data_IF_272236487836
#
_entry.id   IF_272236487836
#
_cell.length_a   1.000
_cell.length_b   1.000
_cell.length_c   1.000
_cell.angle_alpha   90.00
_cell.angle_beta   90.00
_cell.angle_gamma   90.00
#
_symmetry.space_group_name_H-M   'P 1'
#
loop_
_entity.id
_entity.type
_entity.pdbx_description
1 polymer ?
#
# COMPACT_ATOMS: atom_id res chain seq x y z
N UNK A 1 16.82 14.34 -9.62
CA UNK A 1 15.52 13.65 -9.61
C UNK A 1 13.99 14.12 -9.80
N UNK A 2 13.79 15.13 -9.33
CA UNK A 2 12.30 15.37 -9.80
C UNK A 2 12.54 16.31 -10.71
N UNK A 3 12.95 17.44 -11.26
CA UNK A 3 13.42 18.16 -12.38
C UNK A 3 13.33 17.03 -13.43
N UNK A 4 14.22 16.12 -13.49
CA UNK A 4 14.65 15.24 -14.80
C UNK A 4 13.89 14.51 -15.06
N UNK A 5 12.84 13.94 -14.13
CA UNK A 5 11.81 12.62 -14.57
C UNK A 5 10.95 13.79 -15.14
N UNK A 6 10.67 14.47 -14.98
CA UNK A 6 9.85 15.78 -15.19
C UNK A 6 9.64 16.17 -16.70
N UNK A 7 11.46 16.43 -17.09
CA UNK A 7 11.69 17.20 -17.81
C UNK A 7 11.81 16.24 -19.00
N UNK A 8 12.11 14.70 -18.91
CA UNK A 8 12.39 13.76 -19.85
C UNK A 8 11.03 12.62 -19.44
N UNK A 9 9.89 13.03 -18.62
CA UNK A 9 9.03 11.69 -19.10
C UNK A 9 8.83 11.05 -19.75
N UNK A 10 8.61 11.91 -20.90
CA UNK A 10 8.02 11.04 -22.01
C UNK A 10 9.12 9.86 -23.16
N UNK A 11 10.62 10.47 -23.10
CA UNK A 11 11.55 9.80 -23.44
C UNK A 11 12.03 8.06 -22.32
N UNK A 12 11.71 8.48 -20.48
CA UNK A 12 11.81 7.26 -19.70
C UNK A 12 10.55 6.66 -20.24
N UNK A 13 9.57 6.81 -20.58
CA UNK A 13 8.55 5.82 -21.13
C UNK A 13 9.01 5.07 -22.16
N UNK A 14 9.13 6.09 -22.86
CA UNK A 14 9.52 5.22 -24.73
C UNK A 14 10.03 4.72 -24.47
N UNK A 15 11.80 4.38 -23.37
CA UNK A 15 12.50 4.21 -23.51
C UNK A 15 12.46 2.47 -22.75
N UNK A 16 11.38 2.94 -21.65
CA UNK A 16 10.97 1.46 -20.75
C UNK A 16 9.67 0.74 -21.60
N UNK A 17 9.50 1.14 -22.70
CA UNK A 17 8.40 0.88 -23.51
C UNK A 17 8.87 -0.18 -24.81
N UNK A 18 10.32 0.01 -24.84
CA UNK A 18 11.16 -0.67 -26.14
C UNK A 18 11.54 -2.13 -25.62
N UNK A 19 12.14 -2.89 -26.40
CA UNK A 19 12.15 -4.41 -26.56
C UNK A 19 13.50 -4.70 -26.87
N UNK A 20 13.27 -4.38 -28.34
CA UNK A 20 14.74 -4.97 -29.24
C UNK A 20 16.09 -4.03 -28.72
N UNK A 21 17.39 -4.90 -28.70
CA UNK A 21 18.13 -4.58 -28.46
C UNK A 21 18.56 -3.22 -29.28
N UNK A 22 18.49 -3.49 -30.69
CA UNK A 22 18.98 -2.26 -31.23
C UNK A 22 18.31 -0.87 -31.28
N UNK A 23 16.69 -1.39 -31.36
CA UNK A 23 16.07 -0.20 -31.11
C UNK A 23 16.55 0.88 -29.75
N UNK A 24 16.46 0.07 -28.53
CA UNK A 24 17.17 0.55 -27.30
C UNK A 24 18.18 1.12 -27.21
N UNK A 25 18.74 0.57 -28.24
CA UNK A 25 20.83 0.93 -28.25
C UNK A 25 20.31 2.57 -29.09
N UNK A 26 20.01 2.53 -30.41
CA UNK A 26 19.90 3.75 -31.18
C UNK A 26 19.21 4.57 -30.24
N UNK A 27 17.68 4.31 -29.60
CA UNK A 27 17.34 5.57 -28.95
C UNK A 27 18.16 6.08 -27.62
N UNK A 28 18.84 5.04 -27.16
CA UNK A 28 19.79 5.39 -26.28
C UNK A 28 21.26 6.44 -26.33
N UNK A 29 21.41 5.74 -27.51
CA UNK A 29 22.71 7.34 -28.11
C UNK A 29 21.97 8.34 -28.64
N UNK A 30 20.82 8.53 -29.64
CA UNK A 30 20.03 9.82 -29.70
C UNK A 30 19.77 10.66 -28.29
N UNK A 31 19.75 9.79 -27.19
CA UNK A 31 19.19 10.60 -25.58
C UNK A 31 20.14 10.09 -24.87
N UNK A 32 21.15 10.52 -24.84
CA UNK A 32 22.53 9.90 -24.29
C UNK A 32 22.37 10.72 -22.72
N UNK A 33 21.63 11.66 -22.72
CA UNK A 33 21.50 12.17 -21.07
C UNK A 33 20.59 10.90 -20.15
N UNK A 34 19.71 10.21 -20.83
CA UNK A 34 18.55 8.91 -20.08
C UNK A 34 19.80 8.01 -19.82
N UNK A 35 21.25 7.81 -19.96
CA UNK A 35 21.30 6.74 -18.99
C UNK A 35 22.68 7.62 -17.96
N UNK A 36 21.83 7.29 -17.10
CA UNK A 36 21.72 7.59 -15.68
C UNK A 36 21.49 6.92 -14.81
N UNK A 37 21.49 6.80 -13.46
CA UNK A 37 20.99 6.84 -12.29
C UNK A 37 19.32 7.05 -11.98
N UNK A 38 19.22 8.38 -12.67
CA UNK A 38 17.47 8.84 -12.27
C UNK A 38 17.01 7.76 -13.17
N UNK A 39 17.30 7.86 -14.22
CA UNK A 39 16.44 7.16 -15.12
C UNK A 39 15.97 5.19 -14.87
N UNK A 40 16.85 5.14 -14.19
CA UNK A 40 17.15 3.28 -13.60
C UNK A 40 15.93 3.70 -12.46
N UNK A 41 16.32 4.57 -11.61
CA UNK A 41 15.13 5.02 -10.23
C UNK A 41 13.71 5.19 -10.94
N UNK A 42 13.71 6.00 -12.16
CA UNK A 42 12.64 6.26 -12.32
C UNK A 42 11.69 4.84 -12.93
N UNK A 43 12.35 3.95 -13.98
CA UNK A 43 11.74 2.78 -14.11
C UNK A 43 11.20 2.40 -13.29
N UNK A 44 12.00 1.38 -12.26
CA UNK A 44 11.60 0.82 -10.76
C UNK A 44 10.63 1.90 -10.41
N UNK A 45 10.20 2.79 -10.21
CA UNK A 45 8.84 2.94 -9.76
C UNK A 45 7.60 3.38 -10.38
N UNK A 46 8.39 3.24 -11.46
CA UNK A 46 6.72 3.01 -12.57
C UNK A 46 6.59 1.68 -12.48
N UNK A 47 7.43 0.87 -12.51
CA UNK A 47 7.57 -0.85 -12.69
C UNK A 47 6.65 -1.10 -11.19
N UNK A 48 6.78 -0.86 -10.07
CA UNK A 48 5.77 -0.51 -8.99
C UNK A 48 4.31 -0.36 -9.00
N UNK A 49 4.72 1.10 -9.62
CA UNK A 49 3.14 1.77 -9.90
C UNK A 49 2.33 0.85 -10.71
N UNK A 50 3.17 0.19 -11.65
CA UNK A 50 1.88 -0.45 -13.03
C UNK A 50 2.02 -2.17 -12.06
N UNK A 51 2.71 -2.74 -11.13
CA UNK A 51 2.08 -3.78 -10.28
C UNK A 51 0.94 -3.56 -9.39
N UNK A 52 0.82 -2.15 -8.75
CA UNK A 52 -0.19 -1.56 -8.13
C UNK A 52 -1.71 -1.53 -8.74
N UNK A 53 -1.53 -1.15 -10.33
CA UNK A 53 -2.52 -1.41 -11.27
C UNK A 53 -2.53 -2.39 -11.76
N UNK A 54 -2.42 -3.77 -11.13
CA UNK A 54 -2.64 -4.62 -11.62
C UNK A 54 -2.21 -5.01 -13.27
N UNK A 55 -1.47 -4.46 -13.80
CA UNK A 55 -0.87 -4.16 -15.04
C UNK A 55 0.55 -5.12 -15.10
N UNK A 56 0.57 -6.59 -14.86
CA UNK A 56 1.60 -7.31 -14.83
C UNK A 56 2.30 -7.67 -15.87
N UNK A 57 1.45 -7.38 -17.23
CA UNK A 57 2.88 -7.77 -18.14
C UNK A 57 3.14 -6.60 -18.62
N UNK A 58 2.42 -5.19 -18.38
CA UNK A 58 3.26 -4.15 -18.63
C UNK A 58 4.64 -3.91 -17.75
N UNK A 59 4.07 -4.57 -16.54
CA UNK A 59 5.35 -4.31 -15.18
C UNK A 59 6.54 -4.65 -15.81
N UNK A 60 6.03 -6.30 -16.15
CA UNK A 60 6.75 -7.37 -16.68
C UNK A 60 7.67 -6.80 -17.75
N UNK A 61 7.19 -5.99 -19.54
CA UNK A 61 7.76 -5.52 -20.16
C UNK A 61 8.74 -4.20 -19.87
N UNK A 62 8.57 -3.75 -18.94
CA UNK A 62 9.50 -2.64 -18.88
C UNK A 62 10.29 -2.53 -17.71
N UNK A 63 10.14 -4.06 -16.77
CA UNK A 63 11.31 -4.30 -16.19
C UNK A 63 12.62 -4.82 -16.81
N UNK A 64 12.45 -5.40 -18.16
CA UNK A 64 13.03 -5.24 -18.70
C UNK A 64 14.12 -4.78 -19.00
N UNK A 65 13.81 -3.19 -19.50
CA UNK A 65 14.95 -2.15 -19.71
C UNK A 65 15.04 -1.35 -18.53
N UNK A 66 14.69 -1.66 -16.93
CA UNK A 66 15.38 -1.25 -16.29
C UNK A 66 16.16 -2.21 -15.95
N UNK A 67 16.15 -3.31 -16.09
CA UNK A 67 17.72 -4.14 -15.61
C UNK A 67 18.74 -3.56 -16.90
N UNK A 68 18.08 -3.84 -17.87
CA UNK A 68 19.11 -3.12 -19.15
C UNK A 68 19.91 -2.28 -18.50
N UNK A 69 19.39 -0.95 -18.03
CA UNK A 69 19.69 0.20 -17.56
C UNK A 69 20.44 0.17 -16.34
N UNK A 70 20.07 -1.23 -15.46
CA UNK A 70 21.10 -1.15 -14.76
C UNK A 70 22.32 -2.18 -14.86
N UNK A 71 22.24 -2.97 -16.00
CA UNK A 71 23.66 -3.47 -16.42
C UNK A 71 24.48 -2.34 -16.79
N UNK A 72 24.11 -1.64 -17.77
CA UNK A 72 25.13 -0.23 -18.49
C UNK A 72 25.60 0.42 -17.79
N UNK A 73 24.67 0.78 -15.85
CA UNK A 73 25.33 1.52 -15.33
C UNK A 73 26.25 0.59 -14.40
N UNK A 74 25.85 -0.82 -14.27
CA UNK A 74 27.10 -1.24 -13.51
C UNK A 74 28.37 -1.88 -13.98
N UNK A 75 28.36 -2.35 -15.83
CA UNK A 75 29.62 -1.96 -16.08
C UNK A 75 30.30 -0.67 -16.25
N UNK A 76 29.56 0.02 -16.31
CA UNK A 76 30.48 1.51 -16.23
C UNK A 76 31.01 2.00 -15.03
N UNK A 77 30.47 0.96 -13.88
CA UNK A 77 31.59 0.97 -12.53
C UNK A 77 32.35 -0.04 -12.43
N UNK A 78 32.08 -0.93 -12.54
CA UNK A 78 32.99 -2.19 -13.13
C UNK A 78 34.54 -1.80 -13.81
N UNK A 79 34.10 -0.79 -15.00
CA UNK A 79 35.31 -0.05 -15.88
C UNK A 79 35.65 1.09 -15.38
N UNK A 80 35.24 1.53 -14.27
CA UNK A 80 35.67 3.36 -14.14
C UNK A 80 35.61 4.16 -14.90
N UNK A 81 34.48 3.93 -16.21
CA UNK A 81 33.86 4.64 -16.89
C UNK A 81 32.54 5.58 -17.49
N UNK A 82 32.06 6.74 -17.96
CA UNK A 82 31.14 6.99 -18.44
C UNK A 82 29.86 6.24 -18.92
N UNK A 83 28.96 5.85 -17.61
CA UNK A 83 27.83 5.08 -18.25
C UNK A 83 27.70 5.16 -20.08
N UNK A 84 27.38 6.66 -20.61
CA UNK A 84 27.24 6.37 -21.70
C UNK A 84 27.95 6.26 -22.94
N UNK A 85 29.45 5.79 -22.51
CA UNK A 85 30.38 5.09 -23.27
C UNK A 85 30.19 3.74 -23.39
N UNK A 86 29.43 2.56 -21.99
CA UNK A 86 29.26 1.51 -22.31
C UNK A 86 28.19 1.30 -22.95
N UNK A 87 27.29 1.98 -23.35
CA UNK A 87 26.23 1.82 -23.84
C UNK A 87 26.03 0.50 -25.03
N UNK A 88 27.32 0.78 -25.88
CA UNK A 88 27.27 -0.21 -27.41
C UNK A 88 27.98 -1.13 -26.72
N UNK A 89 28.95 -1.24 -25.75
CA UNK A 89 29.57 -3.00 -25.13
C UNK A 89 28.56 -3.60 -24.65
N UNK A 90 27.54 -3.18 -23.61
CA UNK A 90 26.47 -3.96 -23.07
C UNK A 90 25.55 -4.62 -24.03
N UNK A 91 25.21 -4.09 -25.17
CA UNK A 91 23.89 -4.38 -25.80
C UNK A 91 25.04 -5.40 -27.36
N UNK A 92 26.00 -5.07 -27.74
CA UNK A 92 27.25 -6.16 -28.52
C UNK A 92 27.04 -7.29 -27.34
N UNK A 93 27.50 -7.12 -26.24
CA UNK A 93 27.74 -8.38 -25.25
C UNK A 93 26.72 -8.98 -24.72
N UNK A 94 25.22 -8.42 -25.01
CA UNK A 94 24.23 -9.25 -24.74
C UNK A 94 23.94 -9.65 -25.92
N UNK A 95 24.21 -9.85 -26.78
CA UNK A 95 23.37 -10.43 -28.04
C UNK A 95 24.47 -11.57 -28.39
N UNK A 96 25.56 -11.10 -28.49
CA UNK A 96 26.44 -12.27 -28.58
C UNK A 96 26.71 -13.40 -27.26
N UNK A 97 26.71 -12.93 -26.22
CA UNK A 97 26.82 -13.59 -25.04
C UNK A 97 26.83 -15.19 -25.47
N UNK A 98 27.66 -15.64 -24.30
CA UNK A 98 27.38 -17.14 -24.07
C UNK A 98 26.33 -17.34 -22.76
N UNK A 99 25.85 -18.40 -23.18
CA UNK A 99 24.66 -18.80 -22.70
C UNK A 99 24.61 -18.61 -20.81
N UNK A 100 25.55 -18.58 -20.01
CA UNK A 100 25.82 -18.37 -18.74
C UNK A 100 25.07 -16.71 -18.45
N UNK A 101 25.87 -15.41 -19.29
CA UNK A 101 25.40 -14.67 -19.62
C UNK A 101 23.89 -14.31 -19.27
N UNK A 102 23.29 -14.68 -20.67
CA UNK A 102 22.02 -14.76 -20.78
C UNK A 102 20.92 -15.24 -19.38
N UNK A 103 21.59 -16.18 -19.48
CA UNK A 103 20.84 -17.17 -17.75
C UNK A 103 21.26 -15.90 -16.33
N UNK A 104 22.35 -15.34 -15.73
CA UNK A 104 22.30 -14.92 -15.24
C UNK A 104 21.61 -13.24 -15.23
N UNK A 105 21.42 -12.88 -16.81
CA UNK A 105 20.40 -11.44 -16.82
C UNK A 105 18.84 -12.05 -16.80
N UNK A 106 18.11 -13.10 -17.40
CA UNK A 106 17.22 -13.72 -17.04
C UNK A 106 17.16 -14.06 -15.49
N UNK A 107 17.92 -14.70 -14.56
CA UNK A 107 17.81 -14.84 -13.20
C UNK A 107 17.36 -13.72 -12.38
N UNK A 108 18.43 -12.54 -12.80
CA UNK A 108 18.27 -11.08 -12.61
C UNK A 108 17.05 -10.14 -12.42
N UNK A 109 16.12 -10.23 -13.63
CA UNK A 109 15.04 -10.04 -14.43
C UNK A 109 13.94 -10.63 -13.57
N UNK A 110 14.20 -12.04 -13.36
CA UNK A 110 13.09 -13.25 -12.42
C UNK A 110 12.80 -12.11 -10.92
N UNK A 111 14.40 -12.15 -10.22
CA UNK A 111 14.37 -11.78 -8.94
C UNK A 111 13.46 -10.15 -8.93
N UNK A 112 14.30 -9.53 -9.79
CA UNK A 112 13.65 -8.03 -9.84
C UNK A 112 11.78 -7.84 -9.82
N UNK A 113 11.72 -8.89 -10.49
CA UNK A 113 10.04 -8.40 -10.92
C UNK A 113 9.45 -8.88 -9.22
N UNK A 114 9.92 -10.32 -9.21
CA UNK A 114 9.74 -10.18 -7.28
C UNK A 114 9.83 -9.76 -6.23
N UNK A 115 10.82 -8.71 -6.60
CA UNK A 115 11.16 -7.31 -5.29
C UNK A 115 10.19 -6.41 -5.69
N UNK A 116 9.76 -5.96 -7.06
CA UNK A 116 8.81 -5.18 -7.48
C UNK A 116 7.34 -5.69 -6.57
N UNK A 117 6.79 -6.93 -7.05
CA UNK A 117 5.28 -8.06 -6.36
C UNK A 117 5.26 -7.13 -5.07
N UNK A 118 6.68 -7.63 -4.23
CA UNK A 118 6.68 -7.83 -2.60
C UNK A 118 6.92 -6.53 -2.92
N UNK A 119 7.26 -5.23 -2.88
CA UNK A 119 7.39 -3.65 -2.85
C UNK A 119 5.46 -3.06 -2.83
N UNK A 120 5.02 -3.94 -3.86
CA UNK A 120 4.19 -3.24 -4.74
C UNK A 120 2.45 -3.70 -3.29
N UNK A 121 2.62 -4.80 -2.86
CA UNK A 121 2.05 -5.58 -1.98
C UNK A 121 2.34 -4.81 -0.62
N UNK A 122 3.67 -4.55 0.04
CA UNK A 122 4.18 -3.71 0.87
C UNK A 122 3.12 -2.50 0.76
N UNK A 123 3.25 -1.51 -0.58
CA UNK A 123 2.77 -0.51 -0.07
C UNK A 123 1.14 -0.60 -0.41
N UNK A 124 0.46 -1.64 -0.85
CA UNK A 124 -0.94 -1.70 -0.97
C UNK A 124 -1.41 -1.88 0.39
N UNK A 125 -0.74 -2.83 1.89
CA UNK A 125 -0.78 -2.92 2.57
C UNK A 125 -1.02 -1.74 3.78
N UNK A 126 0.19 -1.13 3.43
CA UNK A 126 0.57 0.20 4.24
C UNK A 126 -0.62 1.03 3.79
N UNK A 127 -1.49 1.47 2.51
CA UNK A 127 -2.56 2.21 2.32
C UNK A 127 -3.83 1.71 3.17
N UNK A 128 -3.92 -0.01 2.95
CA UNK A 128 -4.98 -0.07 3.65
C UNK A 128 -5.13 -0.17 5.85
N UNK A 129 -3.94 -0.83 5.94
CA UNK A 129 -3.42 -0.26 7.50
C UNK A 129 -3.48 1.42 8.07
N UNK A 130 -3.34 2.43 7.20
CA UNK A 130 -3.80 3.84 7.34
C UNK A 130 -5.15 4.07 7.04
N UNK A 131 -5.60 3.79 6.29
CA UNK A 131 -6.85 3.44 6.07
C UNK A 131 -7.78 2.96 7.36
N UNK A 132 -7.59 1.72 7.48
CA UNK A 132 -8.29 1.05 8.93
C UNK A 132 -7.96 1.81 10.51
N UNK A 133 -6.19 2.60 10.43
CA UNK A 133 -6.16 3.75 11.45
C UNK A 133 -7.31 4.95 11.36
N UNK A 134 -7.27 5.33 10.16
CA UNK A 134 -7.86 6.67 10.11
C UNK A 134 -9.80 6.12 10.34
N UNK A 135 -10.35 4.88 10.23
CA UNK A 135 -11.50 4.98 10.63
C UNK A 135 -11.89 4.48 11.96
N UNK A 136 -10.66 3.92 12.25
CA UNK A 136 -10.65 3.64 13.70
C UNK A 136 -10.71 5.16 14.52
N UNK A 137 -9.52 5.75 14.51
CA UNK A 137 -9.45 7.79 14.92
C UNK A 137 -11.58 8.16 14.40
N UNK A 138 -12.02 7.82 13.48
CA UNK A 138 -13.36 8.71 13.57
C UNK A 138 -14.14 7.93 14.32
N UNK A 139 -14.35 6.47 14.89
CA UNK A 139 -14.79 6.02 15.85
C UNK A 139 -14.86 6.06 17.38
N UNK A 140 -13.29 6.57 17.64
CA UNK A 140 -13.37 6.76 18.96
C UNK A 140 -13.92 7.23 19.85
N UNK A 141 -14.70 6.68 21.09
CA UNK A 141 -15.30 7.46 22.10
C UNK A 141 -14.58 8.74 22.68
N UNK A 142 -15.59 9.20 22.96
CA UNK A 142 -15.65 11.06 23.82
C UNK A 142 -13.80 10.79 24.92
N UNK A 143 -13.35 9.66 25.28
CA UNK A 143 -11.92 9.11 25.54
C UNK A 143 -10.99 8.49 25.06
N UNK A 144 -11.25 8.63 23.44
CA UNK A 144 -9.98 8.31 22.59
C UNK A 144 -9.70 6.68 23.00
N UNK A 145 -10.81 5.94 23.33
CA UNK A 145 -11.50 4.52 23.26
C UNK A 145 -12.12 4.12 22.05
N UNK A 146 -11.93 2.85 21.17
CA UNK A 146 -12.46 2.10 20.12
C UNK A 146 -13.71 1.67 21.17
N UNK A 147 -14.68 1.55 21.02
CA UNK A 147 -15.88 0.61 21.66
C UNK A 147 -15.97 -0.02 21.35
N UNK A 148 -15.49 -1.11 19.78
CA UNK A 148 -15.35 -2.22 19.36
C UNK A 148 -14.31 -3.09 20.57
N UNK A 149 -13.20 -2.60 20.54
CA UNK A 149 -12.22 -2.93 21.21
C UNK A 149 -12.18 -3.28 22.78
N UNK A 150 -12.83 -1.95 23.19
CA UNK A 150 -13.63 -2.28 24.86
C UNK A 150 -14.86 -3.21 24.86
N UNK A 151 -15.80 -3.44 23.77
CA UNK A 151 -16.11 -4.37 23.92
C UNK A 151 -15.88 -6.21 23.91
N UNK A 152 -14.85 -6.34 23.25
CA UNK A 152 -14.11 -7.10 22.90
C UNK A 152 -13.08 -8.18 24.25
N UNK A 153 -12.43 -6.77 24.77
CA UNK A 153 -11.67 -6.71 26.01
C UNK A 153 -12.61 -7.01 27.22
N UNK A 154 -14.44 -6.42 27.26
CA UNK A 154 -14.82 -6.70 28.55
C UNK A 154 -15.23 -8.51 29.03
N UNK A 155 -15.14 -8.45 30.48
CA UNK A 155 -16.12 -9.57 30.78
C UNK A 155 -16.98 -10.23 30.00
N UNK A 156 -17.47 -11.50 29.86
CA UNK A 156 -18.70 -12.18 29.30
C UNK A 156 -19.92 -11.62 30.00
N UNK A 157 -19.74 -11.52 31.23
CA UNK A 157 -20.92 -10.73 32.13
C UNK A 157 -21.33 -9.94 31.82
N UNK A 158 -20.66 -8.56 31.17
CA UNK A 158 -20.83 -7.36 30.68
C UNK A 158 -21.32 -7.00 29.42
N UNK A 159 -20.39 -8.03 28.51
CA UNK A 159 -21.23 -8.28 26.75
C UNK A 159 -22.24 -8.62 26.89
N UNK A 160 -22.93 -9.49 28.24
CA UNK A 160 -24.03 -10.20 27.69
C UNK A 160 -24.89 -9.34 27.97
N UNK A 161 -25.22 -8.21 29.55
CA UNK A 161 -25.52 -7.05 29.27
C UNK A 161 -25.47 -6.19 28.47
N UNK A 162 -24.82 -5.61 27.37
CA UNK A 162 -24.84 -4.89 26.51
C UNK A 162 -25.82 -5.44 25.03
N UNK A 163 -25.39 -6.83 25.12
CA UNK A 163 -26.29 -7.48 24.10
C UNK A 163 -27.16 -7.79 24.45
N UNK A 164 -28.17 -8.21 25.63
CA UNK A 164 -29.01 -7.78 26.32
C UNK A 164 -30.13 -6.24 26.05
N UNK A 165 -29.01 -5.50 26.17
CA UNK A 165 -29.36 -3.91 26.47
C UNK A 165 -30.16 -3.96 28.10
N UNK A 166 -29.84 -4.55 28.82
CA UNK A 166 -30.44 -4.96 30.04
C UNK A 166 -29.26 -3.83 31.31
N UNK A 167 -29.95 -2.88 31.48
CA UNK A 167 -29.57 -1.69 32.57
C UNK A 167 -29.25 -2.25 33.95
N UNK A 168 -30.84 -3.27 34.45
CA UNK A 168 -30.55 -3.67 35.62
C UNK A 168 -29.61 -4.98 35.65
N UNK A 169 -29.09 -5.40 34.67
CA UNK A 169 -28.75 -6.61 34.64
C UNK A 169 -27.50 -5.95 35.06
N UNK A 170 -26.83 -5.09 33.97
CA UNK A 170 -25.82 -4.27 34.14
C UNK A 170 -25.36 -4.26 35.45
N UNK A 171 -25.90 -2.79 36.12
CA UNK A 171 -26.24 -2.44 37.71
C UNK A 171 -25.70 -3.64 38.65
N UNK A 172 -26.35 -5.27 38.37
CA UNK A 172 -26.45 -6.12 39.42
C UNK A 172 -25.28 -6.69 39.22
N UNK A 173 -24.29 -6.88 37.58
CA UNK A 173 -23.17 -7.14 37.53
C UNK A 173 -22.41 -6.64 38.21
N UNK A 174 -22.11 -4.91 38.27
CA UNK A 174 -21.23 -4.18 38.53
C UNK A 174 -21.29 -4.52 39.98
N UNK A 175 -22.90 -4.52 40.80
CA UNK A 175 -22.76 -4.50 42.25
C UNK A 175 -22.15 -5.90 42.99
N UNK A 176 -22.05 -6.77 42.45
CA UNK A 176 -21.43 -8.29 42.20
C UNK A 176 -19.69 -8.60 42.27
N UNK A 177 -19.22 -7.84 41.45
CA UNK A 177 -18.01 -7.04 41.33
C UNK A 177 -17.22 -6.93 42.20
N UNK A 178 -16.02 -6.89 41.96
CA UNK A 178 -15.14 -5.87 43.05
C UNK A 178 -15.08 -4.59 42.24
N UNK A 179 -14.56 -3.66 43.40
CA UNK A 179 -14.67 -2.29 43.21
C UNK A 179 -13.89 -1.33 42.48
N UNK A 180 -12.95 -2.06 42.23
CA UNK A 180 -12.00 -1.30 41.51
C UNK A 180 -11.71 -1.91 40.03
N UNK A 181 -12.06 -3.67 40.03
CA UNK A 181 -12.61 -3.62 38.59
C UNK A 181 -14.09 -3.33 37.55
N UNK A 182 -14.58 -3.00 38.75
CA UNK A 182 -16.27 -2.43 37.87
C UNK A 182 -15.77 -0.78 37.96
N UNK A 183 -15.01 0.37 38.74
CA UNK A 183 -14.64 1.33 38.23
C UNK A 183 -13.62 1.15 36.76
N UNK A 184 -12.62 0.19 36.95
CA UNK A 184 -11.81 0.15 35.42
C UNK A 184 -12.90 0.08 34.43
N UNK A 185 -13.87 -1.05 34.12
CA UNK A 185 -14.25 -1.54 33.28
C UNK A 185 -15.63 -0.59 32.77
N UNK A 186 -16.52 0.10 33.80
CA UNK A 186 -17.21 1.37 33.58
C UNK A 186 -16.40 2.54 32.69
N UNK A 187 -15.71 3.43 33.51
CA UNK A 187 -14.70 4.10 33.02
C UNK A 187 -14.59 3.66 31.32
N UNK A 188 -13.89 2.61 31.18
CA UNK A 188 -13.32 2.02 29.57
C UNK A 188 -14.83 2.12 28.66
N UNK A 189 -16.08 1.90 29.19
CA UNK A 189 -17.39 1.73 28.64
C UNK A 189 -17.83 3.33 28.26
N UNK A 190 -17.58 4.28 29.30
CA UNK A 190 -18.06 5.37 29.27
C UNK A 190 -16.74 6.30 28.13
N UNK A 191 -15.44 5.86 28.26
CA UNK A 191 -14.36 6.70 27.25
C UNK A 191 -14.32 6.17 26.01
N UNK A 192 -14.86 4.66 26.08
CA UNK A 192 -15.47 4.30 24.42
C UNK A 192 -16.87 4.83 23.91
N UNK A 193 -17.84 5.21 24.98
CA UNK A 193 -18.77 5.79 24.26
C UNK A 193 -19.81 4.80 24.18
N UNK A 194 -19.46 3.37 24.55
CA UNK A 194 -20.23 2.31 24.45
C UNK A 194 -21.55 2.38 25.52
N UNK A 195 -21.03 3.11 26.74
CA UNK A 195 -22.06 2.84 27.65
C UNK A 195 -22.10 5.07 28.14
N UNK A 196 -23.17 5.33 28.01
CA UNK A 196 -23.32 7.44 28.42
C UNK A 196 -24.14 7.05 30.27
N UNK A 197 -23.24 7.20 30.83
CA UNK A 197 -24.28 7.25 32.43
C UNK A 197 -24.84 8.07 32.45
N UNK A 198 -26.44 8.20 32.03
CA UNK A 198 -27.08 8.84 32.08
C UNK A 198 -27.46 10.57 32.38
N UNK A 199 -27.91 10.61 30.83
CA UNK A 199 -29.18 11.44 31.17
C UNK A 199 -30.47 10.23 31.46
N UNK A 200 -30.01 10.61 32.74
CA UNK A 200 -31.80 10.26 33.09
C UNK A 200 -33.06 11.36 33.06
N UNK A 201 -32.92 12.00 32.27
CA UNK A 201 -34.08 12.56 31.24
C UNK A 201 -33.62 13.06 29.85
N UNK A 202 -33.91 12.13 28.88
CA UNK A 202 -34.62 11.98 27.82
C UNK A 202 -34.70 10.94 26.75
N UNK A 203 -35.76 10.51 26.81
CA UNK A 203 -36.63 9.65 25.62
C UNK A 203 -35.45 8.62 25.30
N UNK A 204 -36.23 7.31 25.23
CA UNK A 204 -36.13 6.41 24.45
C UNK A 204 -36.80 6.78 22.95
N UNK A 205 -36.33 7.21 21.55
CA UNK A 205 -36.55 7.30 20.57
C UNK A 205 -35.55 7.08 19.47
N UNK A 206 -36.14 6.05 18.42
CA UNK A 206 -34.90 6.08 17.43
C UNK A 206 -33.69 5.04 17.33
N UNK A 207 -34.32 3.52 17.70
CA UNK A 207 -34.08 2.67 16.79
C UNK A 207 -34.26 3.22 15.40
N UNK A 208 -33.48 3.06 14.04
CA UNK A 208 -33.77 2.37 12.97
C UNK A 208 -32.88 2.16 11.95
N UNK A 209 -33.59 0.22 11.50
CA UNK A 209 -32.34 -0.21 11.22
C UNK A 209 -32.52 0.30 9.65
N UNK A 210 -31.17 0.11 9.06
CA UNK A 210 -31.18 0.39 7.61
C UNK A 210 -31.97 -0.70 6.97
N UNK A 211 -32.94 0.22 5.87
CA UNK A 211 -33.35 -0.28 4.57
C UNK A 211 -34.11 0.74 3.55
N UNK A 212 -33.93 -0.18 2.23
CA UNK A 212 -34.06 0.97 1.16
C UNK A 212 -35.43 0.68 0.56
N UNK A 213 -36.10 1.16 0.30
CA UNK A 213 -37.50 1.63 -1.03
C UNK A 213 -37.98 2.50 -1.20
N UNK A 214 -37.62 2.87 -2.68
CA UNK A 214 -38.64 3.41 -3.86
C UNK A 214 -39.59 4.66 -3.76
N UNK A 215 -39.45 5.83 -4.33
CA UNK A 215 -40.64 6.55 -4.78
C UNK A 215 -40.74 6.34 -6.12
N UNK A 216 -42.52 6.54 -5.92
CA UNK A 216 -42.97 6.27 -7.24
C UNK A 216 -44.15 7.29 -6.77
N UNK A 217 -44.33 8.38 -7.25
CA UNK A 217 -45.90 9.42 -7.55
C UNK A 217 -46.52 9.82 -6.61
N UNK A 218 -46.95 10.98 -6.56
CA UNK A 218 -47.57 11.83 -8.03
C UNK A 218 -47.69 13.09 -7.09
N UNK A 219 -47.36 14.33 -8.55
CA UNK A 219 -48.56 15.31 -8.71
C UNK A 219 -47.59 16.02 -10.13
#
# INVERSE_FOLDING_TARGET
MKLFIKENEKDLKHYGMLRKYEDSRQFLKEHNHLVCENTANYLVIWCINLEMEEKHELMSHVAHQTICMQYILELAKQLDYDPRACVDAFYSKIQVAEVDYKKSFEDELFQFRERIRKRAAERVEEAIKEYEEEEKQKRLGPGGLDPQDVYNELPEELRKCFDSRDVKLLQETISKMDEEDAKYHMKRCVDSGLWVPEASKKDADQGDDAEIAEEVSAD
#
